data_IF_130549298179
#
_entry.id   IF_130549298179
#
_cell.length_a   1.000
_cell.length_b   1.000
_cell.length_c   1.000
_cell.angle_alpha   90.00
_cell.angle_beta   90.00
_cell.angle_gamma   90.00
#
_symmetry.space_group_name_H-M   'P 1'
#
loop_
_entity.id
_entity.type
_entity.pdbx_description
1 polymer ?
#
# COMPACT_ATOMS: atom_id res chain seq x y z
N UNK A 1 -1.28 -0.60 -4.25
CA UNK A 1 -1.17 -1.05 -5.57
C UNK A 1 -2.64 -2.63 -5.84
N UNK A 2 -3.07 -3.45 -4.60
CA UNK A 2 -4.03 -4.78 -5.11
C UNK A 2 -5.31 -4.27 -4.92
N UNK A 3 -5.47 -3.46 -3.94
CA UNK A 3 -7.02 -2.53 -4.32
C UNK A 3 -7.07 -1.91 -5.57
N UNK A 4 -6.30 -1.14 -6.22
CA UNK A 4 -6.27 -0.34 -7.40
C UNK A 4 -5.82 -1.66 -8.25
N UNK A 5 -5.65 -2.54 -8.79
CA UNK A 5 -5.35 -3.15 -9.51
C UNK A 5 -6.70 -4.08 -9.79
N UNK A 6 -7.43 -4.80 -8.65
CA UNK A 6 -9.09 -5.21 -8.20
C UNK A 6 -9.78 -3.96 -9.25
N UNK A 7 -9.93 -2.76 -8.38
CA UNK A 7 -10.83 -1.49 -8.67
C UNK A 7 -10.77 -1.37 -10.29
N UNK A 8 -9.48 -1.69 -11.11
CA UNK A 8 -9.69 -1.20 -12.84
C UNK A 8 -10.27 -2.62 -13.38
N UNK A 9 -10.68 -3.92 -12.78
CA UNK A 9 -11.38 -4.70 -13.67
C UNK A 9 -12.93 -4.15 -13.64
N UNK A 10 -13.53 -3.92 -12.89
CA UNK A 10 -14.56 -3.10 -12.51
C UNK A 10 -14.95 -1.59 -12.96
N UNK A 11 -13.92 -0.51 -12.48
CA UNK A 11 -13.97 0.44 -12.88
C UNK A 11 -13.76 1.08 -14.28
N UNK A 12 -14.58 1.32 -15.15
CA UNK A 12 -14.55 2.31 -16.71
C UNK A 12 -14.73 3.53 -16.54
N UNK A 13 -15.82 4.51 -16.14
CA UNK A 13 -15.92 5.91 -15.90
C UNK A 13 -15.80 6.10 -14.71
N UNK A 14 -17.35 5.96 -14.02
CA UNK A 14 -17.41 6.08 -13.26
C UNK A 14 -17.36 4.88 -11.57
N UNK A 15 -16.88 5.48 -10.51
CA UNK A 15 -16.95 5.12 -9.13
C UNK A 15 -17.87 5.46 -8.52
N UNK A 16 -19.04 4.35 -8.16
CA UNK A 16 -20.07 5.03 -7.20
C UNK A 16 -19.82 4.00 -6.14
N UNK A 17 -21.39 3.99 -4.90
CA UNK A 17 -20.85 3.36 -3.67
C UNK A 17 -21.18 1.94 -4.19
N UNK A 18 -22.44 1.49 -4.99
CA UNK A 18 -22.41 0.09 -5.24
C UNK A 18 -21.40 -0.29 -5.83
N UNK A 19 -20.53 0.26 -6.35
CA UNK A 19 -19.31 -0.51 -7.19
C UNK A 19 -18.14 -0.23 -5.83
N UNK A 20 -18.22 0.60 -5.12
CA UNK A 20 -17.03 0.69 -4.21
C UNK A 20 -17.27 -0.32 -2.95
N UNK A 21 -18.67 -0.28 -2.68
CA UNK A 21 -18.99 -1.30 -1.09
C UNK A 21 -18.15 -2.74 -1.22
N UNK A 22 -18.89 -3.65 -2.56
CA UNK A 22 -18.23 -4.71 -2.49
C UNK A 22 -16.75 -5.25 -2.91
N UNK A 23 -15.99 -3.63 -2.68
CA UNK A 23 -14.52 -4.34 -3.16
C UNK A 23 -13.78 -5.05 -1.56
N UNK A 24 -12.85 -5.86 -1.91
CA UNK A 24 -12.49 -6.99 -0.99
C UNK A 24 -12.18 -6.09 0.37
N UNK A 25 -12.22 -5.40 1.05
CA UNK A 25 -11.02 -4.76 2.36
C UNK A 25 -10.54 -5.56 3.29
N UNK A 26 -9.06 -6.01 3.53
CA UNK A 26 -8.83 -6.84 4.73
C UNK A 26 -9.00 -6.27 5.46
N UNK A 27 -9.53 -7.15 6.94
CA UNK A 27 -10.07 -6.59 8.22
C UNK A 27 -9.22 -7.68 9.29
N UNK A 28 -8.06 -7.11 9.59
CA UNK A 28 -7.28 -8.15 10.07
C UNK A 28 -7.73 -7.32 11.40
N UNK A 29 -6.82 -8.65 12.48
CA UNK A 29 -7.22 -7.62 13.97
C UNK A 29 -6.44 -6.53 14.24
N UNK A 30 -6.82 -6.16 15.45
CA UNK A 30 -6.14 -4.94 16.08
C UNK A 30 -4.56 -4.64 16.12
N UNK A 31 -4.27 -5.78 16.78
CA UNK A 31 -2.77 -6.72 17.33
C UNK A 31 -1.81 -7.22 16.17
N UNK A 32 -3.12 -7.36 14.75
CA UNK A 32 -2.27 -7.70 13.80
C UNK A 32 -1.18 -6.42 13.50
N UNK A 33 0.36 -7.06 13.30
CA UNK A 33 1.46 -6.27 13.22
C UNK A 33 1.15 -5.93 11.63
N UNK A 34 0.58 -6.05 10.58
CA UNK A 34 0.69 -5.67 9.30
C UNK A 34 -0.31 -4.57 9.08
N UNK A 35 -1.35 -4.88 9.92
CA UNK A 35 -2.35 -3.73 10.18
C UNK A 35 -1.44 -2.49 10.83
N UNK A 36 -0.67 -2.94 11.86
CA UNK A 36 -0.29 -1.48 12.66
C UNK A 36 0.91 -0.96 11.18
N UNK A 37 1.40 -1.61 10.80
CA UNK A 37 2.23 -0.95 9.73
C UNK A 37 1.90 -0.41 9.06
N UNK A 38 0.77 -0.86 8.02
CA UNK A 38 -0.22 0.18 7.15
C UNK A 38 -0.33 1.12 7.87
N UNK A 39 -1.20 1.58 8.89
CA UNK A 39 -1.27 2.13 9.39
C UNK A 39 0.02 3.47 9.47
N UNK A 40 0.39 2.99 10.30
CA UNK A 40 1.99 3.77 10.18
C UNK A 40 2.40 4.28 9.31
N UNK A 41 2.75 3.26 8.23
CA UNK A 41 3.45 3.90 6.31
C UNK A 41 2.04 4.90 5.92
N UNK A 42 0.72 4.44 5.77
CA UNK A 42 -0.34 5.22 5.14
C UNK A 42 -0.57 6.48 5.72
N UNK A 43 -0.27 6.50 7.02
CA UNK A 43 -0.69 7.83 7.52
C UNK A 43 0.42 8.80 7.73
N UNK A 44 2.01 8.10 7.87
CA UNK A 44 3.07 8.62 7.44
C UNK A 44 3.02 9.73 5.56
N UNK A 45 3.02 8.91 5.44
CA UNK A 45 2.80 9.34 3.72
C UNK A 45 1.65 9.90 3.51
N UNK A 46 0.20 10.39 4.01
CA UNK A 46 -0.44 11.13 4.16
C UNK A 46 -0.51 12.45 4.51
N UNK A 47 1.05 12.43 5.43
CA UNK A 47 0.81 13.58 6.33
C UNK A 47 2.44 14.86 5.73
N UNK A 48 2.28 15.14 4.50
CA UNK A 48 3.30 15.70 4.01
C UNK A 48 3.41 17.11 4.32
N UNK A 49 2.57 18.00 4.45
CA UNK A 49 2.62 19.10 5.60
C UNK A 49 1.95 19.34 6.92
N UNK A 50 1.95 20.71 7.02
CA UNK A 50 1.55 21.08 8.51
C UNK A 50 -0.31 20.67 8.81
N UNK A 51 -1.04 21.15 7.39
CA UNK A 51 -2.39 20.85 7.21
C UNK A 51 -2.71 19.64 7.75
N UNK A 52 -1.86 18.77 7.56
CA UNK A 52 -1.98 17.16 8.37
C UNK A 52 -1.84 16.75 9.50
N UNK A 53 -1.70 18.21 10.88
CA UNK A 53 -0.60 17.88 11.94
C UNK A 53 -1.79 16.84 12.99
N UNK A 54 -3.06 17.90 12.63
CA UNK A 54 -4.13 17.30 13.94
C UNK A 54 -4.24 15.91 13.38
N UNK A 55 -4.51 15.18 12.35
CA UNK A 55 -4.86 14.25 11.36
C UNK A 55 -3.41 13.05 11.78
N UNK A 56 -2.30 13.68 11.58
CA UNK A 56 -1.26 12.96 12.20
C UNK A 56 -1.04 12.35 14.09
N UNK A 57 -1.55 13.53 14.39
CA UNK A 57 -1.64 13.11 15.99
C UNK A 57 -2.37 12.15 16.17
N UNK A 58 -3.54 12.44 15.68
CA UNK A 58 -4.62 11.09 15.78
C UNK A 58 -4.08 9.90 15.37
N UNK A 59 -3.25 9.64 14.04
CA UNK A 59 -2.82 8.56 13.74
C UNK A 59 -1.79 8.11 14.37
N UNK A 60 -0.84 9.14 15.43
CA UNK A 60 0.26 8.62 15.92
C UNK A 60 1.45 8.72 14.93
N UNK A 61 1.47 9.41 14.17
CA UNK A 61 2.88 9.37 12.97
C UNK A 61 3.33 10.79 12.93
N UNK A 62 4.17 10.87 12.56
CA UNK A 62 5.22 12.51 12.43
C UNK A 62 4.30 12.96 11.08
N UNK A 63 4.58 14.48 10.86
CA UNK A 63 3.94 15.17 10.02
C UNK A 63 5.33 16.05 9.16
N UNK A 64 5.14 16.32 8.37
CA UNK A 64 6.36 16.38 7.52
C UNK A 64 6.43 16.53 6.28
N UNK A 65 7.34 16.95 5.91
CA UNK A 65 8.57 16.71 4.03
C UNK A 65 9.30 15.19 4.45
N UNK A 66 8.85 14.61 3.09
CA UNK A 66 9.97 13.35 3.62
C UNK A 66 10.72 13.83 2.22
N UNK A 67 11.95 12.85 2.18
CA UNK A 67 12.96 12.89 1.03
C UNK A 67 12.30 11.76 0.02
N UNK A 68 12.48 12.01 -1.07
CA UNK A 68 12.02 11.58 -2.73
C UNK A 68 12.32 9.76 -2.27
N UNK A 69 13.31 9.31 -1.81
CA UNK A 69 14.02 8.80 -1.43
C UNK A 69 13.19 7.36 -0.26
N UNK A 70 13.11 8.09 0.34
CA UNK A 70 12.50 7.80 1.94
C UNK A 70 11.30 7.21 1.22
N UNK A 71 10.74 8.33 1.15
CA UNK A 71 8.92 8.20 0.61
C UNK A 71 8.51 7.22 -0.50
N UNK A 72 9.23 7.30 -1.33
CA UNK A 72 9.72 5.87 -2.19
C UNK A 72 10.02 4.69 -1.48
N UNK A 73 10.48 4.33 -0.88
CA UNK A 73 10.57 2.96 0.13
C UNK A 73 9.60 2.99 0.74
N UNK A 74 9.08 3.68 1.15
CA UNK A 74 8.00 3.78 2.29
C UNK A 74 6.60 3.09 1.17
N UNK A 75 6.71 3.53 0.21
CA UNK A 75 5.47 3.21 -0.58
C UNK A 75 5.88 1.27 -0.87
N UNK A 76 6.66 1.42 -1.81
CA UNK A 76 7.35 0.23 -1.79
C UNK A 76 7.25 -1.13 -0.35
N UNK A 77 7.26 -0.82 0.66
CA UNK A 77 6.97 -1.22 1.97
C UNK A 77 5.42 -1.71 2.24
N UNK A 78 4.87 -0.35 2.02
CA UNK A 78 2.95 -0.30 1.83
C UNK A 78 2.47 -1.17 1.04
N UNK A 79 2.69 -1.12 0.03
CA UNK A 79 2.08 -1.95 -1.27
C UNK A 79 2.84 -3.44 -0.91
N UNK A 80 3.73 -3.72 -0.14
CA UNK A 80 4.25 -5.34 0.16
C UNK A 80 3.65 -5.81 1.35
N UNK A 81 3.37 -4.85 2.48
CA UNK A 81 2.97 -5.06 3.77
C UNK A 81 1.34 -5.58 3.12
N UNK A 82 0.20 -4.41 2.39
CA UNK A 82 -0.72 -4.66 2.31
C UNK A 82 -0.81 -5.98 1.04
N UNK A 83 0.44 -6.09 0.22
CA UNK A 83 0.01 -7.46 -0.18
C UNK A 83 0.00 -8.77 0.34
N UNK A 84 0.50 -8.97 1.95
CA UNK A 84 0.31 -10.15 2.91
C UNK A 84 -0.97 -10.01 3.15
N UNK A 85 -1.53 -8.80 3.40
CA UNK A 85 -3.02 -8.44 4.04
C UNK A 85 -3.86 -9.04 2.90
N UNK A 86 -3.91 -8.84 1.68
CA UNK A 86 -4.47 -9.52 1.05
C UNK A 86 -4.24 -10.96 0.51
N UNK A 87 -3.33 -11.71 1.46
CA UNK A 87 -2.97 -13.16 1.18
C UNK A 87 -2.06 -13.30 -0.19
N UNK A 88 -1.30 -12.41 -0.96
CA UNK A 88 -0.82 -12.72 -2.16
C UNK A 88 0.33 -13.43 -1.65
N UNK A 89 0.54 -14.28 -3.05
CA UNK A 89 2.08 -14.85 -3.18
C UNK A 89 3.14 -14.10 -3.74
N UNK A 90 4.09 -14.55 -3.81
CA UNK A 90 5.22 -14.00 -4.80
C UNK A 90 4.92 -13.59 -6.06
N UNK A 91 4.02 -14.36 -6.87
CA UNK A 91 4.00 -14.86 -8.17
C UNK A 91 3.03 -13.99 -8.89
N UNK A 92 2.03 -14.02 -7.81
CA UNK A 92 0.50 -13.47 -7.22
C UNK A 92 0.79 -11.36 -7.40
N UNK A 93 1.99 -11.29 -6.49
CA UNK A 93 2.66 -9.71 -6.64
C UNK A 93 3.17 -9.18 -7.72
N UNK A 94 3.86 -10.26 -8.50
CA UNK A 94 5.01 -10.11 -9.61
C UNK A 94 3.39 -9.77 -10.99
N UNK A 95 2.55 -10.67 -11.00
CA UNK A 95 1.69 -10.75 -12.00
C UNK A 95 1.10 -9.35 -12.04
N UNK A 96 0.66 -8.99 -10.62
CA UNK A 96 -0.10 -7.66 -10.83
C UNK A 96 0.72 -6.18 -11.29
N UNK A 97 2.13 -6.42 -10.91
CA UNK A 97 3.06 -5.32 -11.53
C UNK A 97 3.10 -5.28 -12.71
N UNK A 98 3.33 -6.79 -13.61
CA UNK A 98 3.64 -6.98 -14.96
C UNK A 98 1.89 -6.14 -15.33
N UNK A 99 0.92 -6.02 -15.09
CA UNK A 99 0.06 -6.23 -15.93
C UNK A 99 -0.70 -4.64 -15.43
N UNK A 100 -0.02 -3.92 -14.36
CA UNK A 100 -0.52 -2.48 -13.59
C UNK A 100 0.52 -1.87 -13.10
N UNK A 101 0.90 -1.62 -14.16
CA UNK A 101 2.06 -0.54 -13.86
C UNK A 101 2.35 0.97 -14.49
N UNK A 102 2.99 1.79 -14.57
CA UNK A 102 2.40 2.85 -15.01
C UNK A 102 4.36 3.54 -15.50
N UNK A 103 3.77 3.66 -17.11
CA UNK A 103 4.97 3.58 -18.01
C UNK A 103 5.45 2.10 -18.18
N UNK A 104 6.78 2.45 -19.05
CA UNK A 104 7.48 0.72 -19.33
C UNK A 104 8.11 0.15 -18.67
N UNK A 105 8.88 0.74 -17.61
CA UNK A 105 9.59 0.01 -16.13
C UNK A 105 8.70 -0.04 -14.70
N UNK A 106 8.88 -1.52 -14.79
CA UNK A 106 8.08 -1.58 -13.48
C UNK A 106 8.70 -2.39 -12.67
N UNK A 107 9.74 -2.31 -13.48
CA UNK A 107 10.64 -3.78 -12.61
C UNK A 107 11.50 -3.34 -11.46
N UNK A 108 12.11 -1.92 -11.80
CA UNK A 108 12.80 -1.07 -9.95
C UNK A 108 11.43 -1.12 -9.08
N UNK A 109 10.32 -0.92 -9.07
CA UNK A 109 9.65 -0.75 -8.29
C UNK A 109 9.13 -2.48 -7.66
N UNK A 110 8.69 -3.11 -9.16
CA UNK A 110 8.32 -4.61 -8.12
C UNK A 110 9.93 -4.86 -7.34
N UNK A 111 11.02 -4.80 -7.59
CA UNK A 111 12.29 -5.45 -7.10
C UNK A 111 12.27 -5.03 -5.93
N UNK A 112 12.28 -3.59 -5.48
CA UNK A 112 12.11 -3.05 -4.40
C UNK A 112 10.65 -3.44 -3.30
N UNK A 113 9.79 -3.81 -3.63
CA UNK A 113 8.64 -3.84 -2.68
C UNK A 113 8.71 -5.76 -2.82
N UNK A 114 9.40 -6.03 -3.58
CA UNK A 114 9.38 -7.80 -3.47
C UNK A 114 10.39 -8.03 -2.23
N UNK A 115 11.49 -7.30 -1.94
CA UNK A 115 12.36 -7.04 -1.31
C UNK A 115 11.36 -6.91 0.36
N UNK A 116 10.76 -5.78 0.39
CA UNK A 116 9.78 -5.45 1.48
C UNK A 116 9.30 -6.47 2.02
N UNK A 117 8.30 -7.39 0.77
CA UNK A 117 7.60 -8.72 0.72
C UNK A 117 8.29 -9.80 1.40
N UNK A 118 9.62 -10.14 1.05
CA UNK A 118 10.56 -11.23 1.40
C UNK A 118 10.85 -11.07 2.86
N UNK A 119 11.53 -9.66 3.11
CA UNK A 119 11.62 -9.47 4.76
C UNK A 119 10.31 -9.67 5.61
N UNK A 120 9.02 -9.44 4.97
CA UNK A 120 7.88 -9.18 5.98
C UNK A 120 7.24 -11.23 5.99
N UNK A 121 7.44 -11.50 5.19
CA UNK A 121 7.52 -13.17 5.21
C UNK A 121 8.54 -13.64 5.96
N UNK A 122 9.19 -13.09 6.68
CA UNK A 122 10.44 -13.48 7.57
C UNK A 122 9.97 -13.15 9.09
N UNK A 123 9.06 -12.16 9.16
CA UNK A 123 8.65 -11.62 10.41
C UNK A 123 7.14 -12.34 10.80
N UNK A 124 5.94 -12.72 9.91
CA UNK A 124 5.26 -13.33 10.04
C UNK A 124 5.51 -14.71 10.60
#
# INVERSE_FOLDING_TARGET
MPLDWYARRFVETHLNFHVLEPFPIPRPDADSPLRVRVIQLAGRLACPDKRFAEFAKAVGVKCGSLKDDEKEDMIHELDAVVAHLYGLNQKQLTHIFETFHEGWDYEDRLRATLKHFKEWKKKL
#
